data_IF_297300985119
#
_entry.id   IF_297300985119
#
_cell.length_a   1.000
_cell.length_b   1.000
_cell.length_c   1.000
_cell.angle_alpha   90.00
_cell.angle_beta   90.00
_cell.angle_gamma   90.00
#
_symmetry.space_group_name_H-M   'P 1'
#
loop_
_entity.id
_entity.type
_entity.pdbx_description
1 polymer ?
#
# COMPACT_ATOMS: atom_id res chain seq x y z
N UNK A 1 5.00 0.02 15.02
CA UNK A 1 5.97 0.05 14.00
C UNK A 1 5.27 -0.37 12.31
N UNK A 2 3.95 -0.48 12.62
CA UNK A 2 3.03 -0.65 11.81
C UNK A 2 1.87 0.14 11.86
N UNK A 3 1.59 1.13 12.27
CA UNK A 3 0.79 1.87 12.62
C UNK A 3 0.73 3.09 11.34
N UNK A 4 1.93 3.22 10.89
CA UNK A 4 2.09 4.09 9.72
C UNK A 4 1.39 3.14 8.48
N UNK A 5 1.62 2.29 8.09
CA UNK A 5 1.16 1.52 7.16
C UNK A 5 -0.51 1.07 7.21
N UNK A 6 -0.84 1.27 8.53
CA UNK A 6 -2.35 0.86 8.90
C UNK A 6 -3.12 2.14 8.78
N UNK A 7 -2.69 3.88 8.75
CA UNK A 7 -3.23 4.77 8.77
C UNK A 7 -3.04 4.65 7.37
N UNK A 8 -1.95 5.01 6.01
CA UNK A 8 -2.14 4.58 4.90
C UNK A 8 -3.58 3.76 3.93
N UNK A 9 -3.36 2.72 4.82
CA UNK A 9 -4.32 1.83 4.06
C UNK A 9 -5.92 2.70 4.89
N UNK A 10 -6.15 3.40 5.98
CA UNK A 10 -6.96 3.55 6.19
C UNK A 10 -7.55 5.55 5.42
N UNK A 11 -6.43 6.13 4.89
CA UNK A 11 -6.52 7.03 3.88
C UNK A 11 -7.01 6.70 2.66
N UNK A 12 -6.49 5.50 2.11
CA UNK A 12 -6.70 4.81 1.11
C UNK A 12 -8.51 4.16 1.08
N UNK A 13 -8.85 4.43 1.88
CA UNK A 13 -10.68 3.78 1.79
C UNK A 13 -10.46 2.25 2.60
N UNK A 14 -9.61 1.84 2.64
CA UNK A 14 -9.50 0.14 3.75
C UNK A 14 -10.65 0.03 3.95
N UNK A 15 -12.06 -1.02 4.41
CA UNK A 15 -12.25 -1.49 5.29
C UNK A 15 -11.64 -2.21 6.39
N UNK A 16 -11.67 -1.80 7.75
CA UNK A 16 -11.30 -2.39 9.20
C UNK A 16 -10.44 -4.00 8.96
N UNK A 17 -10.91 -4.63 8.52
CA UNK A 17 -10.54 -5.91 8.37
C UNK A 17 -9.84 -6.65 7.07
N UNK A 18 -9.83 -5.26 5.95
CA UNK A 18 -8.71 -5.21 5.31
C UNK A 18 -7.65 -4.03 5.12
N UNK A 19 -7.78 -3.52 6.35
CA UNK A 19 -6.30 -2.81 6.59
C UNK A 19 -5.17 -3.97 7.09
N UNK A 20 -5.16 -4.73 7.56
CA UNK A 20 -4.08 -5.68 8.30
C UNK A 20 -3.32 -6.46 7.20
N UNK A 21 -4.09 -7.03 6.16
CA UNK A 21 -3.65 -7.27 5.26
C UNK A 21 -3.20 -6.45 3.79
N UNK A 22 -3.85 -5.13 3.96
CA UNK A 22 -2.89 -4.02 2.97
C UNK A 22 -1.37 -3.88 3.30
N UNK A 23 -1.39 -3.54 4.99
CA UNK A 23 -0.45 -3.31 5.90
C UNK A 23 0.78 -4.10 5.56
N UNK A 24 0.16 -5.32 5.89
CA UNK A 24 1.07 -6.57 5.51
C UNK A 24 1.71 -6.70 3.89
N UNK A 25 1.14 -6.43 2.88
CA UNK A 25 1.75 -6.58 1.36
C UNK A 25 2.28 -4.84 1.40
N UNK A 26 1.84 -3.62 1.77
CA UNK A 26 3.23 -3.07 1.64
C UNK A 26 4.33 -3.51 2.29
N UNK A 27 4.51 -3.97 3.24
CA UNK A 27 5.78 -4.25 3.56
C UNK A 27 5.80 -5.45 3.47
N UNK A 28 5.91 -6.35 2.81
CA UNK A 28 6.39 -7.09 1.78
C UNK A 28 6.90 -6.23 0.58
N UNK A 29 6.54 -5.45 0.21
CA UNK A 29 7.12 -4.65 -0.92
C UNK A 29 8.07 -3.35 -0.64
N UNK A 30 8.15 -3.39 0.62
CA UNK A 30 8.35 -1.76 1.60
C UNK A 30 9.60 -1.24 0.68
N UNK A 31 10.78 -2.03 0.36
CA UNK A 31 12.60 -1.44 -0.30
C UNK A 31 11.82 -1.43 -1.97
N UNK A 32 10.93 -1.77 -2.66
CA UNK A 32 10.61 -1.53 -3.96
C UNK A 32 9.67 -0.49 -3.94
N UNK A 33 9.09 -0.18 -2.98
CA UNK A 33 7.75 1.27 -2.97
C UNK A 33 8.61 2.18 -2.67
N UNK A 34 9.48 1.96 -0.96
CA UNK A 34 10.15 3.45 -0.68
C UNK A 34 11.47 3.51 -1.00
N UNK A 35 11.81 3.40 -2.02
CA UNK A 35 13.62 3.39 -2.28
C UNK A 35 13.79 4.91 -2.49
N UNK A 36 14.24 5.46 -1.29
CA UNK A 36 14.25 6.90 -1.57
C UNK A 36 15.19 7.85 -2.81
N UNK A 37 15.55 7.03 -3.56
CA UNK A 37 16.15 7.77 -4.51
C UNK A 37 14.94 8.13 -5.96
N UNK A 38 13.30 7.72 -5.22
CA UNK A 38 12.61 7.87 -6.51
C UNK A 38 11.58 9.12 -6.45
N UNK A 39 10.84 9.53 -7.18
CA UNK A 39 10.03 10.56 -7.07
C UNK A 39 8.51 10.40 -6.52
N UNK A 40 7.80 11.03 -5.84
CA UNK A 40 6.65 10.87 -5.03
C UNK A 40 5.59 10.36 -6.54
N UNK A 41 5.61 10.66 -7.42
CA UNK A 41 4.96 10.06 -8.94
C UNK A 41 5.44 8.66 -9.23
N UNK A 42 6.41 7.92 -8.84
CA UNK A 42 7.12 6.85 -9.05
C UNK A 42 6.43 5.67 -7.77
N UNK A 43 6.30 6.29 -6.50
CA UNK A 43 5.94 5.87 -5.68
C UNK A 43 4.11 4.94 -6.28
N UNK A 44 3.53 6.67 -6.26
CA UNK A 44 1.91 6.27 -6.76
C UNK A 44 1.93 5.37 -7.95
N UNK A 45 3.23 5.32 -8.79
CA UNK A 45 2.87 4.18 -9.95
C UNK A 45 2.94 2.79 -9.88
N UNK A 46 4.32 2.51 -8.31
CA UNK A 46 4.21 1.32 -8.07
C UNK A 46 2.86 1.02 -7.46
N UNK A 47 2.88 1.73 -6.26
CA UNK A 47 1.85 1.55 -5.32
C UNK A 47 0.40 1.47 -6.38
N UNK A 48 -0.38 1.62 -7.27
CA UNK A 48 -1.16 1.07 -8.01
C UNK A 48 -0.41 -0.03 -9.05
N UNK A 49 0.56 -0.20 -9.56
CA UNK A 49 0.65 -1.61 -10.14
C UNK A 49 1.08 -2.48 -8.88
N UNK A 50 1.18 -2.10 -7.82
CA UNK A 50 1.15 -3.64 -6.41
C UNK A 50 -0.54 -3.71 -6.53
N UNK A 51 -1.23 -3.32 -6.38
CA UNK A 51 -2.61 -3.24 -6.33
C UNK A 51 -3.33 -3.37 -7.48
N UNK A 52 -3.09 -3.03 -8.80
CA UNK A 52 -3.62 -4.01 -9.67
C UNK A 52 -3.21 -5.21 -9.50
N UNK A 53 -2.23 -6.12 -9.25
CA UNK A 53 -1.49 -7.24 -9.52
C UNK A 53 -2.13 -8.26 -7.92
N UNK A 54 -2.45 -7.23 -7.01
CA UNK A 54 -4.04 -7.88 -6.07
C UNK A 54 -4.81 -7.26 -5.64
N UNK A 55 -5.85 -7.34 -6.73
CA UNK A 55 -7.12 -6.85 -6.84
C UNK A 55 -7.94 -7.37 -5.34
N UNK A 56 -7.94 -8.24 -4.81
CA UNK A 56 -8.34 -8.71 -3.43
C UNK A 56 -8.37 -7.86 -2.35
N UNK A 57 -7.10 -7.44 -2.56
CA UNK A 57 -6.47 -6.82 -1.36
C UNK A 57 -6.50 -4.98 -1.47
N UNK A 58 -6.96 -4.78 -3.11
CA UNK A 58 -7.70 -3.35 -3.08
C UNK A 58 -8.74 -2.72 -2.28
N UNK A 59 -8.00 -1.66 -2.11
CA UNK A 59 -9.40 -0.70 -0.82
C UNK A 59 -10.47 0.28 -1.34
N UNK A 60 -10.48 -0.34 -2.99
CA UNK A 60 -11.69 0.05 -3.67
C UNK A 60 -12.28 -1.06 -3.52
N UNK A 61 -13.66 -1.03 -2.70
CA UNK A 61 -14.76 -1.42 -2.87
C UNK A 61 -15.54 -0.46 -3.94
#
# INVERSE_FOLDING_TARGET
KGENLIALAQMMGCAKERQTQFAVLLRHHYFSLFKNTDTRSKFLLKLETLLTQNPSLSCSG
#
